data_IF_839962219289
#
_entry.id   IF_839962219289
#
_cell.length_a   1.000
_cell.length_b   1.000
_cell.length_c   1.000
_cell.angle_alpha   90.00
_cell.angle_beta   90.00
_cell.angle_gamma   90.00
#
_symmetry.space_group_name_H-M   'P 1'
#
loop_
_entity.id
_entity.type
_entity.pdbx_description
1 polymer ?
#
# COMPACT_ATOMS: atom_id res chain seq x y z
N UNK A 1 -29.05 -6.87 25.13
CA UNK A 1 -29.64 -5.49 24.81
C UNK A 1 -29.20 -4.80 24.26
N UNK A 2 -27.80 -4.83 24.82
CA UNK A 2 -27.07 -3.19 23.97
C UNK A 2 -26.04 -3.52 22.76
N UNK A 3 -25.81 -4.60 22.70
CA UNK A 3 -25.00 -5.32 21.68
C UNK A 3 -25.98 -4.93 20.14
N UNK A 4 -27.05 -5.78 20.44
CA UNK A 4 -27.47 -5.69 19.20
C UNK A 4 -28.35 -3.86 18.84
N UNK A 5 -28.56 -3.21 19.30
CA UNK A 5 -28.84 -2.32 19.27
C UNK A 5 -27.64 -1.03 18.68
N UNK A 6 -26.21 -1.71 19.06
CA UNK A 6 -25.02 -1.23 18.46
C UNK A 6 -25.09 -1.86 16.78
N UNK A 7 -25.42 -2.89 16.93
CA UNK A 7 -25.33 -3.56 15.86
C UNK A 7 -25.98 -3.36 14.47
N UNK A 8 -27.18 -3.19 14.81
CA UNK A 8 -28.20 -2.19 14.13
C UNK A 8 -28.06 -1.29 14.22
N UNK A 9 -27.51 -0.17 15.26
CA UNK A 9 -27.55 1.26 14.75
C UNK A 9 -26.01 1.60 13.09
N UNK A 10 -24.86 0.39 13.87
CA UNK A 10 -23.71 0.49 12.95
C UNK A 10 -24.20 -0.49 11.70
N UNK A 11 -25.17 -0.80 11.33
CA UNK A 11 -25.83 -1.55 9.98
C UNK A 11 -26.16 -0.31 9.35
N UNK A 12 -27.60 0.40 10.01
CA UNK A 12 -28.04 1.62 9.48
C UNK A 12 -27.53 2.74 8.85
N UNK A 13 -25.88 3.15 10.02
CA UNK A 13 -25.65 4.40 9.31
C UNK A 13 -24.73 3.59 8.06
N UNK A 14 -23.78 2.27 7.97
CA UNK A 14 -23.46 1.51 7.01
C UNK A 14 -24.23 0.95 5.70
N UNK A 15 -25.25 1.25 5.62
CA UNK A 15 -26.42 0.81 4.86
C UNK A 15 -25.98 1.51 3.35
N UNK A 16 -25.71 2.56 3.13
CA UNK A 16 -25.88 3.17 2.35
C UNK A 16 -24.56 3.00 1.68
N UNK A 17 -23.32 3.08 2.10
CA UNK A 17 -22.10 2.59 2.17
C UNK A 17 -21.95 0.96 1.96
N UNK A 18 -22.49 0.27 2.35
CA UNK A 18 -22.70 -1.26 1.78
C UNK A 18 -22.76 -1.68 0.58
N UNK A 19 -24.45 -0.95 0.51
CA UNK A 19 -25.26 -0.84 -0.82
C UNK A 19 -24.32 -0.27 -1.74
N UNK A 20 -23.47 0.66 -1.90
CA UNK A 20 -22.29 1.42 -2.92
C UNK A 20 -21.56 0.38 -3.08
N UNK A 21 -20.88 -0.42 -2.75
CA UNK A 21 -20.02 -1.33 -1.84
C UNK A 21 -20.40 -2.91 -2.60
N UNK A 22 -21.58 -3.39 -2.35
CA UNK A 22 -22.33 -4.14 -3.43
C UNK A 22 -22.10 -5.30 -3.62
N UNK A 23 -21.10 -4.94 -4.85
CA UNK A 23 -20.63 -5.31 -6.20
C UNK A 23 -18.98 -5.93 -5.70
N UNK A 24 -18.60 -5.74 -4.31
CA UNK A 24 -17.06 -5.86 -3.69
C UNK A 24 -17.72 -6.99 -2.89
N UNK A 25 -18.41 -6.52 -2.16
CA UNK A 25 -18.59 -6.80 -0.51
C UNK A 25 -19.55 -8.56 -1.22
N UNK A 26 -20.26 -8.93 -1.68
CA UNK A 26 -21.09 -10.44 -2.10
C UNK A 26 -19.96 -11.19 -2.85
N UNK A 27 -19.22 -11.00 -3.44
CA UNK A 27 -18.02 -12.08 -4.27
C UNK A 27 -17.11 -11.61 -2.59
N UNK A 28 -16.67 -11.08 -2.07
CA UNK A 28 -15.85 -11.50 -0.59
C UNK A 28 -16.70 -12.44 0.34
N UNK A 29 -17.54 -12.06 0.79
CA UNK A 29 -18.88 -13.37 1.18
C UNK A 29 -18.13 -14.53 0.72
N UNK A 30 -18.74 -14.37 0.03
CA UNK A 30 -18.71 -15.62 -1.47
C UNK A 30 -17.54 -16.64 -0.74
N UNK A 31 -16.28 -15.65 -1.00
CA UNK A 31 -15.13 -16.19 -0.70
C UNK A 31 -15.00 -17.08 0.71
N UNK A 32 -15.51 -15.66 1.92
CA UNK A 32 -15.27 -16.19 3.16
C UNK A 32 -16.22 -17.27 3.93
N UNK A 33 -17.42 -16.95 3.17
CA UNK A 33 -18.13 -18.74 3.18
C UNK A 33 -17.93 -19.79 2.66
N UNK A 34 -16.83 -19.76 1.05
CA UNK A 34 -15.78 -21.15 0.81
C UNK A 34 -14.71 -21.62 2.07
N UNK A 35 -14.03 -20.42 2.39
CA UNK A 35 -13.20 -20.49 3.33
C UNK A 35 -13.88 -20.85 4.20
N UNK A 36 -14.43 -20.90 5.37
CA UNK A 36 -15.48 -21.45 6.08
C UNK A 36 -15.94 -22.74 5.89
N UNK A 37 -16.21 -23.13 4.70
CA UNK A 37 -16.40 -24.73 4.64
C UNK A 37 -15.25 -25.47 4.11
N UNK A 38 -14.76 -24.82 3.86
CA UNK A 38 -13.41 -25.42 3.07
C UNK A 38 -12.34 -25.94 4.65
N UNK A 39 -12.86 -24.97 5.40
CA UNK A 39 -12.06 -24.85 6.72
C UNK A 39 -12.82 -26.01 7.84
N UNK A 40 -14.20 -25.91 7.33
CA UNK A 40 -15.37 -27.29 8.66
C UNK A 40 -14.79 -28.41 7.85
N UNK A 41 -14.76 -28.59 6.48
CA UNK A 41 -14.24 -29.57 5.77
C UNK A 41 -12.98 -30.26 6.17
N UNK A 42 -12.10 -29.54 5.95
CA UNK A 42 -10.91 -30.03 6.17
C UNK A 42 -10.82 -30.63 7.74
N UNK A 43 -10.95 -29.70 8.81
CA UNK A 43 -11.02 -30.09 10.15
C UNK A 43 -11.94 -31.80 10.16
N UNK A 44 -13.14 -31.85 9.97
CA UNK A 44 -13.44 -32.92 9.60
C UNK A 44 -12.81 -33.95 9.31
N UNK A 45 -12.23 -33.70 7.91
CA UNK A 45 -11.69 -34.85 7.29
C UNK A 45 -10.07 -34.91 7.92
N UNK A 46 -9.80 -33.92 8.85
CA UNK A 46 -8.56 -33.97 9.44
C UNK A 46 -8.30 -35.54 10.07
N UNK A 47 -8.60 -36.72 10.56
CA UNK A 47 -8.50 -38.00 11.55
C UNK A 47 -8.55 -38.77 10.20
N UNK A 48 -8.78 -38.59 8.73
CA UNK A 48 -9.21 -39.59 7.76
C UNK A 48 -7.65 -38.99 6.87
N UNK A 49 -7.70 -37.31 6.62
CA UNK A 49 -6.03 -36.64 5.56
C UNK A 49 -4.90 -37.43 6.89
N UNK A 50 -4.98 -37.28 7.87
CA UNK A 50 -3.88 -37.94 8.86
C UNK A 50 -3.67 -39.10 8.39
N UNK A 51 -4.15 -40.06 8.21
CA UNK A 51 -3.67 -41.39 7.37
C UNK A 51 -3.33 -42.02 6.31
N UNK A 52 -3.82 -40.63 5.60
CA UNK A 52 -2.77 -40.46 4.67
C UNK A 52 -1.46 -40.47 4.36
N UNK A 53 -0.83 -41.52 3.96
CA UNK A 53 0.69 -41.47 4.14
C UNK A 53 1.03 -41.13 2.78
N UNK A 54 2.28 -39.82 3.16
CA UNK A 54 2.68 -38.97 1.69
C UNK A 54 3.82 -40.23 1.25
N UNK A 55 3.83 -40.11 -0.09
CA UNK A 55 4.77 -40.73 -0.49
C UNK A 55 6.58 -40.30 -0.11
N UNK A 56 7.69 -40.73 -0.07
CA UNK A 56 8.66 -40.80 0.43
C UNK A 56 9.23 -39.58 -0.62
N UNK A 57 8.79 -39.23 -1.28
CA UNK A 57 9.61 -38.02 -2.19
C UNK A 57 8.84 -36.57 -2.23
N UNK A 58 7.72 -37.05 -1.16
CA UNK A 58 6.88 -35.67 -1.19
C UNK A 58 7.77 -34.19 -0.32
N UNK A 59 8.10 -34.89 0.89
CA UNK A 59 8.89 -34.02 1.65
C UNK A 59 10.08 -33.15 0.80
N UNK A 60 10.60 -34.19 0.30
CA UNK A 60 11.75 -33.05 -0.90
C UNK A 60 10.92 -32.68 -1.61
N UNK A 61 10.61 -32.96 -2.45
CA UNK A 61 9.48 -32.49 -3.78
C UNK A 61 9.24 -30.66 -3.00
N UNK A 62 8.25 -30.89 -1.83
CA UNK A 62 7.84 -29.80 -1.15
C UNK A 62 9.10 -28.82 -0.72
N UNK A 63 10.22 -29.36 -0.72
CA UNK A 63 11.27 -28.50 0.31
C UNK A 63 11.68 -27.93 -0.99
N UNK A 64 11.97 -28.30 -2.10
CA UNK A 64 12.23 -28.31 -3.79
C UNK A 64 11.43 -27.12 -4.61
N UNK A 65 10.03 -27.22 -4.13
CA UNK A 65 9.14 -26.41 -4.60
C UNK A 65 9.53 -25.10 -3.70
N UNK A 66 9.79 -24.83 -2.58
CA UNK A 66 9.89 -23.90 -1.87
C UNK A 66 11.20 -23.17 -2.92
N UNK A 67 11.74 -23.65 -2.85
CA UNK A 67 13.15 -23.28 -3.23
C UNK A 67 12.80 -22.37 -4.93
N UNK A 68 12.89 -23.14 -5.67
CA UNK A 68 12.48 -22.93 -6.83
C UNK A 68 11.38 -22.08 -7.49
N UNK A 69 10.40 -22.28 -6.21
CA UNK A 69 9.26 -21.12 -6.05
C UNK A 69 10.37 -19.60 -5.70
N UNK A 70 11.00 -19.19 -4.97
CA UNK A 70 12.07 -18.14 -4.48
C UNK A 70 12.71 -17.69 -5.36
N UNK A 71 13.36 -18.98 -5.83
CA UNK A 71 14.46 -18.56 -7.27
C UNK A 71 13.79 -18.21 -8.21
N UNK A 72 12.48 -18.70 -8.64
CA UNK A 72 12.09 -18.39 -9.68
C UNK A 72 11.23 -16.67 -9.69
N UNK A 73 10.81 -16.72 -8.72
CA UNK A 73 10.25 -14.94 -7.95
C UNK A 73 11.57 -14.22 -8.00
N UNK A 74 12.46 -14.02 -8.26
CA UNK A 74 14.03 -13.40 -8.17
C UNK A 74 14.39 -13.47 -9.73
N UNK A 75 13.97 -14.79 -10.14
CA UNK A 75 14.43 -14.43 -11.43
C UNK A 75 13.76 -14.12 -12.66
N UNK A 76 12.64 -13.65 -12.19
CA UNK A 76 10.92 -13.36 -12.65
C UNK A 76 11.16 -12.09 -13.88
N UNK A 77 12.10 -11.42 -13.27
CA UNK A 77 12.63 -10.29 -14.47
C UNK A 77 13.48 -10.49 -15.63
N UNK A 78 14.11 -11.63 -15.62
CA UNK A 78 14.64 -12.24 -16.89
C UNK A 78 14.36 -12.86 -17.87
N UNK A 79 12.50 -13.16 -17.96
CA UNK A 79 11.73 -13.55 -18.31
C UNK A 79 10.05 -13.26 -18.52
N UNK A 80 10.11 -12.25 -17.83
CA UNK A 80 8.45 -11.44 -17.76
C UNK A 80 8.69 -10.00 -17.28
N UNK A 81 7.98 -9.20 -18.34
CA UNK A 81 7.85 -8.06 -17.85
C UNK A 81 6.36 -7.56 -17.72
N UNK A 82 6.33 -7.26 -16.73
CA UNK A 82 4.91 -6.93 -16.22
C UNK A 82 4.14 -6.08 -16.68
N UNK A 83 3.12 -5.91 -17.56
CA UNK A 83 2.42 -4.98 -18.16
C UNK A 83 1.06 -4.70 -18.11
N UNK A 84 0.43 -3.48 -17.76
CA UNK A 84 -1.05 -3.18 -17.73
C UNK A 84 -1.59 -1.67 -18.88
N UNK A 85 -1.92 -2.02 -20.01
CA UNK A 85 -2.48 -1.23 -20.80
C UNK A 85 -3.86 -0.65 -20.52
N UNK A 86 -3.81 0.78 -20.03
CA UNK A 86 -4.85 1.60 -19.85
C UNK A 86 -6.47 1.36 -20.57
N UNK A 87 -7.24 0.62 -19.56
CA UNK A 87 -8.74 0.50 -20.41
C UNK A 87 -9.55 1.09 -19.95
N UNK A 88 -9.42 2.30 -18.65
CA UNK A 88 -9.88 2.57 -17.77
C UNK A 88 -9.47 4.22 -17.29
N UNK A 89 -10.05 5.51 -16.94
CA UNK A 89 -9.89 6.50 -16.40
C UNK A 89 -8.62 6.75 -14.94
N UNK A 90 -8.51 5.61 -14.09
CA UNK A 90 -7.61 4.74 -13.40
C UNK A 90 -6.83 4.46 -13.69
N UNK A 91 -6.82 3.81 -14.70
CA UNK A 91 -5.36 3.02 -15.13
C UNK A 91 -4.20 4.25 -16.10
N UNK A 92 -5.51 5.20 -17.01
CA UNK A 92 -4.85 5.90 -17.51
C UNK A 92 -3.61 7.42 -16.22
N UNK A 93 -4.37 7.58 -15.21
CA UNK A 93 -3.38 8.30 -14.36
C UNK A 93 -2.52 7.44 -13.80
N UNK A 94 -2.71 6.32 -13.64
CA UNK A 94 -1.44 5.47 -12.90
C UNK A 94 -0.04 5.11 -14.16
N UNK A 95 -0.56 4.97 -14.97
CA UNK A 95 -0.06 5.05 -16.58
C UNK A 95 1.17 6.63 -16.38
N UNK A 96 0.40 7.56 -16.53
CA UNK A 96 0.86 9.07 -16.52
C UNK A 96 1.71 9.03 -15.25
N UNK A 97 1.20 8.90 -14.39
CA UNK A 97 2.13 8.76 -12.99
C UNK A 97 3.95 8.28 -13.11
N UNK A 98 3.36 6.64 -13.69
CA UNK A 98 4.54 5.93 -14.05
C UNK A 98 5.48 6.48 -14.59
N UNK A 99 4.56 7.79 -15.91
CA UNK A 99 6.18 8.06 -16.82
C UNK A 99 6.45 9.45 -16.20
N UNK A 100 5.92 9.88 -15.66
CA UNK A 100 6.80 10.97 -14.44
C UNK A 100 7.75 10.45 -13.78
N UNK A 101 7.34 9.55 -13.13
CA UNK A 101 8.14 8.98 -12.29
C UNK A 101 9.56 8.09 -12.69
N UNK A 102 9.36 7.63 -14.06
CA UNK A 102 10.17 7.08 -14.98
C UNK A 102 11.37 8.39 -15.61
N UNK A 103 10.76 9.00 -16.17
CA UNK A 103 11.50 10.53 -16.43
C UNK A 103 12.07 11.39 -15.34
N UNK A 104 11.70 10.85 -13.89
CA UNK A 104 12.51 11.63 -12.77
C UNK A 104 13.64 10.53 -12.64
N UNK A 105 13.55 9.57 -12.66
CA UNK A 105 14.24 7.90 -12.32
C UNK A 105 15.58 7.80 -13.53
N UNK A 106 14.96 8.74 -14.93
CA UNK A 106 15.90 8.53 -15.94
C UNK A 106 15.98 7.38 -16.98
N UNK A 107 14.56 7.00 -16.68
CA UNK A 107 14.45 5.51 -16.78
C UNK A 107 13.96 5.39 -18.64
N UNK A 108 13.67 4.77 -19.50
CA UNK A 108 12.83 4.81 -20.79
C UNK A 108 11.61 4.94 -19.95
N UNK A 109 10.71 5.53 -20.81
CA UNK A 109 9.13 5.88 -20.64
C UNK A 109 8.51 4.98 -21.39
N UNK A 110 7.45 4.24 -20.51
CA UNK A 110 6.72 3.38 -20.90
C UNK A 110 5.64 3.29 -19.47
N UNK A 111 5.08 3.70 -19.73
CA UNK A 111 3.61 4.37 -18.49
C UNK A 111 2.88 2.95 -18.25
N UNK A 112 3.30 1.74 -18.78
CA UNK A 112 2.28 0.47 -18.72
C UNK A 112 3.17 -0.22 -18.46
N UNK A 113 4.27 -0.44 -17.67
CA UNK A 113 5.12 -1.18 -17.30
C UNK A 113 4.94 -1.11 -15.46
N UNK A 114 4.81 -1.89 -14.99
CA UNK A 114 4.02 -2.31 -13.58
C UNK A 114 5.24 -2.25 -12.94
N UNK A 115 6.63 -3.21 -13.58
CA UNK A 115 7.41 -3.56 -12.99
C UNK A 115 7.55 -4.82 -11.66
N UNK A 116 6.35 -5.25 -11.50
CA UNK A 116 5.60 -5.84 -10.93
C UNK A 116 6.64 -7.42 -11.13
N UNK A 117 7.23 -7.53 -11.87
CA UNK A 117 8.59 -8.79 -12.10
C UNK A 117 9.83 -8.68 -11.01
N UNK A 118 9.70 -7.34 -10.61
CA UNK A 118 10.78 -7.12 -9.42
C UNK A 118 10.72 -7.27 -8.15
N UNK A 119 9.21 -8.25 -7.73
CA UNK A 119 8.39 -7.63 -6.33
C UNK A 119 9.26 -8.47 -5.49
N UNK A 120 10.20 -9.77 -6.20
CA UNK A 120 11.10 -10.03 -4.61
C UNK A 120 12.74 -9.37 -4.34
N UNK A 121 12.81 -8.29 -5.75
CA UNK A 121 13.91 -7.56 -5.40
C UNK A 121 13.44 -6.36 -4.80
N UNK A 122 12.45 -5.90 -4.55
CA UNK A 122 12.01 -4.74 -3.64
C UNK A 122 11.56 -5.37 -1.98
N UNK A 123 11.64 -6.43 -1.91
CA UNK A 123 12.12 -7.19 -0.46
C UNK A 123 13.20 -7.37 -0.02
N UNK A 124 14.72 -7.56 -1.01
CA UNK A 124 15.52 -7.85 -1.04
C UNK A 124 16.15 -6.36 -0.42
N UNK A 125 15.48 -5.53 -1.45
CA UNK A 125 16.01 -3.76 -0.48
C UNK A 125 15.60 -3.64 0.93
N UNK A 126 14.90 -4.13 1.24
CA UNK A 126 14.23 -3.78 2.62
C UNK A 126 14.67 -4.55 3.74
N UNK A 127 15.18 -6.29 3.57
CA UNK A 127 15.05 -7.43 4.44
C UNK A 127 17.35 -7.53 3.96
N UNK A 128 17.55 -7.53 2.60
CA UNK A 128 18.69 -7.67 2.65
C UNK A 128 18.70 -9.16 1.74
N UNK A 129 19.49 -9.51 1.09
CA UNK A 129 19.45 -10.89 -0.11
C UNK A 129 20.13 -12.22 0.88
N UNK A 130 20.87 -11.50 2.27
CA UNK A 130 20.97 -12.88 2.77
C UNK A 130 19.93 -13.11 4.16
N UNK A 131 19.20 -12.64 4.55
CA UNK A 131 17.99 -12.72 4.98
C UNK A 131 16.91 -13.49 4.19
N UNK A 132 16.84 -12.85 2.40
CA UNK A 132 15.82 -13.61 1.87
C UNK A 132 16.37 -15.49 1.82
N UNK A 133 17.44 -15.58 1.48
CA UNK A 133 18.00 -16.55 1.58
C UNK A 133 17.69 -17.49 2.66
N UNK A 134 18.39 -17.20 3.84
CA UNK A 134 17.89 -17.80 5.14
C UNK A 134 16.69 -17.59 5.26
N UNK A 135 15.45 -17.25 5.12
CA UNK A 135 14.05 -17.35 5.19
C UNK A 135 13.60 -18.38 4.15
N UNK A 136 14.27 -18.58 2.98
CA UNK A 136 13.70 -19.67 2.01
C UNK A 136 14.43 -21.19 2.43
N UNK A 137 15.69 -21.32 3.06
CA UNK A 137 16.49 -22.67 3.64
C UNK A 137 15.07 -22.68 4.82
N UNK A 138 14.65 -21.91 5.73
CA UNK A 138 14.14 -22.35 7.57
C UNK A 138 12.74 -22.85 6.76
N UNK A 139 12.16 -21.54 5.55
CA UNK A 139 10.64 -22.69 4.95
C UNK A 139 10.95 -23.72 4.27
N UNK A 140 11.90 -24.26 3.71
CA UNK A 140 12.09 -25.50 2.84
C UNK A 140 12.12 -26.35 4.23
N UNK A 141 13.64 -25.88 4.32
CA UNK A 141 13.41 -27.14 6.45
C UNK A 141 11.90 -27.08 6.84
N UNK A 142 11.64 -26.51 7.15
CA UNK A 142 10.02 -26.22 7.75
C UNK A 142 9.07 -27.07 6.99
N UNK A 143 8.70 -26.80 6.45
CA UNK A 143 8.07 -27.15 4.97
C UNK A 143 8.62 -28.94 5.12
N UNK A 144 9.29 -29.28 4.97
CA UNK A 144 10.23 -31.02 4.59
C UNK A 144 9.82 -31.67 5.77
N UNK A 145 9.67 -30.69 7.06
CA UNK A 145 9.69 -31.21 8.11
C UNK A 145 8.05 -31.92 8.80
N UNK A 146 7.48 -30.71 8.32
CA UNK A 146 6.19 -30.75 8.66
C UNK A 146 5.59 -31.89 7.34
N UNK A 147 5.73 -31.87 6.43
CA UNK A 147 5.38 -33.10 5.44
C UNK A 147 5.70 -34.43 6.19
N UNK A 148 6.94 -34.81 6.17
CA UNK A 148 7.91 -36.17 6.61
C UNK A 148 7.15 -36.52 7.98
N UNK A 149 6.64 -35.40 9.15
CA UNK A 149 6.41 -36.27 10.61
C UNK A 149 5.83 -35.19 11.12
N UNK A 150 5.50 -34.27 10.67
CA UNK A 150 4.51 -32.63 11.30
C UNK A 150 4.72 -32.28 12.57
N UNK A 151 6.32 -31.91 11.92
CA UNK A 151 6.85 -31.53 13.33
C UNK A 151 7.76 -30.47 13.01
N UNK A 152 8.09 -29.03 13.64
CA UNK A 152 7.13 -28.76 14.67
C UNK A 152 5.73 -28.24 14.34
N UNK A 153 4.90 -28.95 14.55
CA UNK A 153 3.01 -28.64 14.45
C UNK A 153 2.60 -26.96 14.46
N UNK A 154 3.65 -26.27 15.19
CA UNK A 154 3.06 -25.29 15.63
C UNK A 154 3.93 -24.01 14.30
N UNK A 155 4.78 -24.60 13.27
CA UNK A 155 4.46 -23.99 12.13
C UNK A 155 3.98 -23.95 11.00
N UNK A 156 3.14 -25.11 11.06
CA UNK A 156 1.97 -25.48 9.86
C UNK A 156 1.17 -23.91 9.32
N UNK A 157 0.66 -23.16 10.24
CA UNK A 157 -0.16 -22.25 10.43
C UNK A 157 0.37 -20.75 9.62
N UNK A 158 1.69 -20.31 10.70
CA UNK A 158 2.20 -19.10 10.23
C UNK A 158 3.27 -19.79 9.00
N UNK A 159 3.67 -20.89 8.88
CA UNK A 159 4.05 -21.52 7.14
C UNK A 159 3.26 -20.79 6.31
N UNK A 160 1.89 -21.33 6.41
CA UNK A 160 0.84 -21.34 5.42
C UNK A 160 0.59 -19.96 5.55
N UNK A 161 0.36 -19.17 6.04
CA UNK A 161 0.17 -17.54 6.02
C UNK A 161 0.94 -16.76 5.80
N UNK A 162 2.11 -17.02 6.14
CA UNK A 162 3.58 -16.14 5.46
C UNK A 162 3.72 -16.22 4.06
N UNK A 163 3.86 -17.95 3.77
CA UNK A 163 4.16 -18.90 2.62
C UNK A 163 2.87 -17.97 1.52
N UNK A 164 1.68 -18.47 1.67
CA UNK A 164 0.65 -17.98 1.00
C UNK A 164 0.44 -16.35 0.41
N UNK A 165 0.35 -15.45 1.86
CA UNK A 165 0.41 -14.11 1.63
C UNK A 165 2.01 -13.50 0.36
N UNK A 166 3.02 -14.24 1.11
CA UNK A 166 4.38 -13.57 0.29
C UNK A 166 3.92 -14.01 -0.87
N UNK A 167 3.74 -15.84 -1.53
CA UNK A 167 3.74 -15.98 -2.85
C UNK A 167 2.53 -15.10 -3.87
N UNK A 168 0.97 -14.79 -3.07
CA UNK A 168 0.42 -13.83 -3.55
C UNK A 168 0.73 -12.58 -4.05
N UNK A 169 1.36 -12.08 -2.93
CA UNK A 169 2.19 -10.69 -2.77
C UNK A 169 2.67 -10.50 -3.86
N UNK A 170 3.56 -10.79 -3.67
CA UNK A 170 4.57 -11.27 -4.96
C UNK A 170 4.23 -11.34 -6.55
N UNK A 171 3.46 -12.29 -6.67
CA UNK A 171 3.03 -12.80 -7.72
C UNK A 171 2.50 -11.04 -8.97
N UNK A 172 1.49 -10.75 -8.01
CA UNK A 172 0.82 -9.54 -8.08
C UNK A 172 0.36 -8.65 -6.57
N UNK A 173 1.58 -7.78 -6.69
CA UNK A 173 1.30 -6.79 -5.46
C UNK A 173 0.29 -5.79 -5.53
N UNK A 174 -0.48 -5.37 -6.73
CA UNK A 174 -1.30 -4.17 -7.14
C UNK A 174 -1.65 -3.30 -6.50
N UNK A 175 -0.50 -3.06 -7.08
CA UNK A 175 -0.44 -1.11 -5.96
C UNK A 175 0.91 -0.62 -7.40
N UNK A 176 0.89 0.86 -7.15
CA UNK A 176 1.85 1.27 -7.89
C UNK A 176 2.85 1.19 -7.83
N UNK A 177 4.01 0.59 -8.31
CA UNK A 177 5.29 0.34 -8.14
C UNK A 177 6.28 1.13 -7.50
N UNK A 178 5.80 2.26 -7.15
CA UNK A 178 6.85 3.32 -6.51
C UNK A 178 7.61 3.16 -5.54
N UNK A 179 8.26 2.99 -5.10
CA UNK A 179 9.28 3.10 -3.65
C UNK A 179 9.09 4.34 -2.84
N UNK A 180 8.82 4.70 -1.89
CA UNK A 180 8.37 3.75 -0.63
C UNK A 180 7.03 3.16 -0.90
N UNK A 181 6.17 3.86 -1.39
CA UNK A 181 4.41 3.36 -1.48
C UNK A 181 4.06 1.75 -1.59
N UNK A 182 5.08 1.03 -2.69
CA UNK A 182 4.73 -0.21 -3.36
C UNK A 182 4.87 -1.20 -1.64
N UNK A 183 5.84 -0.48 -0.77
CA UNK A 183 6.24 -1.81 0.31
C UNK A 183 5.01 -2.12 1.09
N UNK A 184 4.10 -0.95 1.41
CA UNK A 184 2.91 -1.24 2.43
C UNK A 184 2.03 -2.09 1.70
N UNK A 185 2.39 -2.71 0.66
CA UNK A 185 2.17 -4.74 0.50
C UNK A 185 2.61 -5.15 1.50
N UNK A 186 4.26 -4.85 1.36
CA UNK A 186 5.38 -6.08 1.97
C UNK A 186 5.08 -5.76 3.77
N UNK A 187 4.98 -4.35 3.90
CA UNK A 187 4.89 -4.53 5.53
C UNK A 187 4.43 -5.24 6.53
N UNK A 188 2.81 -5.78 5.62
CA UNK A 188 1.88 -6.23 6.70
C UNK A 188 2.77 -7.81 7.40
N UNK A 189 2.94 -8.38 6.57
CA UNK A 189 3.21 -9.63 6.29
C UNK A 189 4.44 -10.47 5.84
N UNK A 190 4.83 -10.08 4.62
CA UNK A 190 6.02 -10.54 3.86
C UNK A 190 7.49 -10.32 4.45
N UNK A 191 7.64 -8.66 4.51
CA UNK A 191 8.73 -8.35 5.54
C UNK A 191 8.79 -9.15 6.99
N UNK A 192 7.49 -9.23 7.64
CA UNK A 192 7.82 -9.58 9.15
C UNK A 192 8.14 -11.27 8.80
N UNK A 193 7.61 -11.67 8.09
CA UNK A 193 7.33 -13.28 7.85
C UNK A 193 8.74 -13.48 7.46
N UNK A 194 9.25 -13.25 6.26
CA UNK A 194 11.00 -13.14 5.98
C UNK A 194 11.83 -12.91 6.87
N UNK A 195 11.71 -11.78 8.16
CA UNK A 195 12.29 -11.40 9.19
C UNK A 195 12.41 -12.76 10.07
N UNK A 196 10.71 -12.87 10.16
CA UNK A 196 10.94 -14.53 11.64
C UNK A 196 11.45 -15.54 10.88
N UNK A 197 11.14 -16.29 9.42
CA UNK A 197 12.34 -17.13 9.13
C UNK A 197 13.63 -17.32 8.73
N UNK A 198 14.30 -15.95 9.01
CA UNK A 198 15.91 -15.60 8.78
C UNK A 198 16.04 -15.77 9.48
N UNK A 199 15.12 -15.25 10.94
CA UNK A 199 15.92 -15.32 12.06
C UNK A 199 15.92 -17.34 12.91
N UNK A 200 14.77 -17.67 12.32
CA UNK A 200 15.14 -19.13 12.40
C UNK A 200 15.85 -19.90 11.27
N UNK A 201 16.33 -19.46 10.44
CA UNK A 201 17.52 -20.01 9.75
C UNK A 201 18.46 -19.76 10.23
N UNK A 202 19.15 -18.62 10.86
CA UNK A 202 19.96 -18.66 12.00
C UNK A 202 20.11 -18.96 12.84
N UNK A 203 18.89 -19.51 13.90
CA UNK A 203 18.70 -20.39 14.72
C UNK A 203 18.83 -22.07 14.55
N UNK A 204 18.46 -22.18 13.37
CA UNK A 204 18.95 -23.37 12.81
C UNK A 204 20.51 -23.95 12.61
N UNK A 205 21.07 -22.62 11.89
CA UNK A 205 22.80 -22.33 11.86
C UNK A 205 23.81 -22.50 13.28
N UNK A 206 22.73 -21.93 14.42
CA UNK A 206 23.65 -21.82 15.36
C UNK A 206 23.80 -23.15 16.11
N UNK A 207 22.49 -23.98 15.58
CA UNK A 207 22.00 -25.62 16.72
C UNK A 207 23.67 -26.09 15.62
N UNK A 208 23.72 -25.91 14.34
CA UNK A 208 24.62 -26.51 13.14
C UNK A 208 26.19 -26.74 14.17
N UNK A 209 26.25 -25.16 14.37
CA UNK A 209 27.49 -24.33 14.93
C UNK A 209 28.09 -25.01 15.97
N UNK A 210 27.28 -24.99 16.95
CA UNK A 210 26.64 -25.89 18.52
C UNK A 210 27.79 -27.26 18.53
N UNK A 211 27.41 -27.57 17.47
CA UNK A 211 28.43 -29.04 17.17
C UNK A 211 29.65 -28.88 17.20
N UNK A 212 30.28 -28.30 16.22
CA UNK A 212 31.66 -27.94 16.34
C UNK A 212 32.56 -26.61 17.00
N UNK A 213 32.04 -26.42 18.28
CA UNK A 213 32.27 -26.10 19.65
C UNK A 213 32.26 -24.73 19.96
N UNK A 214 32.37 -23.89 21.04
CA UNK A 214 31.74 -22.86 21.58
C UNK A 214 32.12 -21.47 20.93
N UNK A 215 33.54 -21.40 20.63
CA UNK A 215 34.27 -20.91 19.90
C UNK A 215 33.86 -20.15 18.19
N UNK A 216 33.61 -21.28 17.35
CA UNK A 216 32.81 -21.38 16.44
C UNK A 216 31.15 -21.18 16.64
N UNK A 217 30.44 -21.48 17.34
CA UNK A 217 29.03 -20.81 17.78
C UNK A 217 29.28 -19.30 17.87
N UNK A 218 29.93 -18.91 18.64
CA UNK A 218 30.20 -17.72 19.22
C UNK A 218 30.34 -16.67 17.56
N UNK A 219 31.56 -16.77 17.30
CA UNK A 219 31.96 -15.87 16.32
C UNK A 219 30.87 -16.38 14.57
N UNK A 220 30.70 -17.43 14.58
CA UNK A 220 29.40 -18.13 13.60
C UNK A 220 28.02 -17.25 13.60
N UNK A 221 27.87 -17.19 14.99
CA UNK A 221 25.87 -16.33 14.98
C UNK A 221 26.82 -14.71 14.97
N UNK A 222 27.75 -14.49 15.42
CA UNK A 222 27.74 -12.60 15.49
C UNK A 222 27.92 -12.62 13.86
N UNK A 223 28.80 -13.48 13.05
CA UNK A 223 28.98 -13.01 11.59
C UNK A 223 27.66 -13.19 11.25
N UNK A 224 26.80 -13.58 11.26
CA UNK A 224 25.61 -14.51 10.71
C UNK A 224 24.36 -13.46 10.81
N UNK A 225 24.23 -13.22 12.26
CA UNK A 225 23.99 -11.45 12.27
C UNK A 225 23.87 -10.76 11.64
N UNK A 226 25.44 -10.00 11.99
CA UNK A 226 26.05 -9.24 10.90
C UNK A 226 25.04 -9.16 9.89
N UNK A 227 25.46 -10.54 8.91
CA UNK A 227 25.21 -10.82 7.92
C UNK A 227 24.05 -10.63 7.32
N UNK A 228 22.56 -10.64 7.64
CA UNK A 228 21.73 -10.02 8.24
C UNK A 228 21.13 -8.77 8.62
N UNK A 229 22.04 -8.01 9.28
CA UNK A 229 21.32 -6.37 10.04
C UNK A 229 22.19 -5.51 9.40
N UNK A 230 23.36 -5.83 9.06
CA UNK A 230 23.91 -4.51 7.93
C UNK A 230 23.19 -4.12 6.43
N UNK A 231 22.94 -5.37 5.53
CA UNK A 231 22.23 -4.87 4.86
C UNK A 231 20.88 -3.91 4.45
N UNK A 232 19.85 -4.42 5.71
CA UNK A 232 19.12 -3.09 5.62
C UNK A 232 19.15 -1.96 6.11
N UNK A 233 20.46 -1.93 7.14
CA UNK A 233 20.69 -0.95 7.95
C UNK A 233 21.16 0.18 6.78
N UNK A 234 22.51 -0.48 6.07
CA UNK A 234 23.07 0.69 4.80
C UNK A 234 21.89 0.99 3.75
N UNK A 235 20.68 0.38 3.44
CA UNK A 235 19.63 1.02 3.03
C UNK A 235 18.85 2.05 3.55
N UNK A 236 18.73 1.67 4.37
CA UNK A 236 17.70 2.50 5.23
C UNK A 236 18.40 3.90 5.66
N UNK A 237 19.94 3.63 5.76
CA UNK A 237 20.54 5.07 6.57
C UNK A 237 20.42 6.50 5.90
N UNK A 238 20.45 6.37 5.03
CA UNK A 238 19.69 7.88 4.14
C UNK A 238 18.79 7.87 4.56
N UNK A 239 17.24 7.50 4.92
CA UNK A 239 16.30 8.21 4.91
C UNK A 239 15.80 7.86 6.12
N UNK A 240 15.98 6.72 7.00
CA UNK A 240 15.57 6.68 8.03
C UNK A 240 15.34 7.78 9.22
N UNK A 241 16.50 8.47 9.08
CA UNK A 241 16.57 9.55 10.30
C UNK A 241 16.13 11.02 9.41
N UNK A 242 15.30 11.01 8.33
CA UNK A 242 15.45 12.44 7.63
C UNK A 242 14.05 12.83 7.44
N UNK A 243 13.91 14.05 8.25
CA UNK A 243 12.42 14.34 9.16
C UNK A 243 11.70 14.84 7.72
N UNK A 244 10.83 13.97 6.96
CA UNK A 244 9.32 14.52 5.87
C UNK A 244 8.28 15.04 6.42
N UNK A 245 7.53 15.53 5.37
CA UNK A 245 6.23 16.20 5.95
C UNK A 245 6.07 17.33 7.21
N UNK A 246 7.23 18.14 7.05
CA UNK A 246 7.52 19.09 8.24
C UNK A 246 6.17 20.39 7.58
N UNK A 247 5.83 20.50 8.76
CA UNK A 247 5.09 21.92 8.57
C UNK A 247 3.11 21.43 7.87
N UNK A 248 3.29 20.09 7.70
CA UNK A 248 1.78 20.09 7.14
C UNK A 248 0.64 19.94 8.17
N UNK A 249 0.37 19.85 9.22
CA UNK A 249 -0.51 19.57 9.92
C UNK A 249 -0.70 21.32 10.26
N UNK A 250 0.35 22.23 10.56
CA UNK A 250 0.60 23.84 10.51
C UNK A 250 -0.25 24.28 9.39
N UNK A 251 0.28 23.96 8.54
CA UNK A 251 -0.71 24.20 7.34
C UNK A 251 -2.00 23.82 7.03
N UNK A 252 -2.76 23.16 7.37
CA UNK A 252 -3.76 22.20 7.23
C UNK A 252 -5.18 23.16 8.46
N UNK A 253 -4.06 23.70 9.31
CA UNK A 253 -4.91 24.24 10.23
C UNK A 253 -5.33 25.62 10.53
N UNK A 254 -4.19 25.87 9.46
CA UNK A 254 -3.81 27.79 9.02
C UNK A 254 -4.76 27.68 7.90
N UNK A 255 -4.84 26.39 6.62
CA UNK A 255 -5.98 26.55 5.99
C UNK A 255 -7.51 26.36 6.65
N UNK A 256 -7.89 25.68 7.41
CA UNK A 256 -9.27 25.44 7.90
C UNK A 256 -9.53 26.88 8.90
N UNK A 257 -8.55 27.59 9.30
CA UNK A 257 -9.04 29.13 10.06
C UNK A 257 -9.66 30.16 9.31
N UNK A 258 -9.21 30.27 7.74
CA UNK A 258 -9.22 31.05 7.17
C UNK A 258 -10.44 30.87 6.40
N UNK A 259 -11.44 29.56 6.58
CA UNK A 259 -12.59 29.30 5.96
C UNK A 259 -14.04 30.05 6.33
N UNK A 260 -14.38 29.77 6.39
CA UNK A 260 -16.13 30.44 7.11
C UNK A 260 -16.46 29.54 7.43
N UNK A 261 -17.23 29.98 8.47
CA UNK A 261 -17.72 29.20 9.40
C UNK A 261 -18.84 28.25 8.97
N UNK A 262 -19.76 28.82 8.09
CA UNK A 262 -20.74 28.39 7.58
C UNK A 262 -19.99 27.98 6.01
N UNK A 263 -19.31 27.66 5.33
CA UNK A 263 -18.51 27.69 4.06
C UNK A 263 -19.38 25.96 3.30
N UNK A 264 -19.25 25.77 2.65
CA UNK A 264 -19.55 25.09 2.11
C UNK A 264 -18.12 24.72 0.69
N UNK A 265 -17.34 24.17 0.57
CA UNK A 265 -16.44 23.82 -0.34
C UNK A 265 -16.47 23.06 -1.60
N UNK A 266 -16.43 23.79 -2.81
CA UNK A 266 -16.29 23.06 -3.92
C UNK A 266 -15.10 23.02 -4.66
N UNK A 267 -14.21 21.82 -4.93
CA UNK A 267 -13.50 21.59 -5.42
C UNK A 267 -13.13 21.77 -7.22
N UNK A 268 -13.03 22.37 -7.77
CA UNK A 268 -12.77 22.60 -9.06
C UNK A 268 -11.72 22.60 -9.78
N UNK A 269 -10.61 22.65 -9.29
CA UNK A 269 -9.20 21.41 -9.74
C UNK A 269 -9.02 19.97 -8.90
N UNK A 270 -8.75 19.18 -9.77
CA UNK A 270 -8.49 17.90 -9.72
C UNK A 270 -7.88 17.18 -8.51
N UNK A 271 -6.90 17.77 -8.64
CA UNK A 271 -5.58 17.08 -7.71
C UNK A 271 -5.99 17.63 -6.10
N UNK A 272 -6.13 19.10 -5.94
CA UNK A 272 -6.64 19.80 -5.04
C UNK A 272 -7.60 19.12 -4.53
N UNK A 273 -8.67 18.11 -4.92
CA UNK A 273 -10.20 17.93 -4.66
C UNK A 273 -9.90 16.30 -4.27
N UNK A 274 -8.58 15.81 -4.87
CA UNK A 274 -8.38 14.83 -4.81
C UNK A 274 -7.56 14.41 -3.38
N UNK A 275 -6.76 15.83 -2.99
CA UNK A 275 -5.90 15.28 -1.68
C UNK A 275 -6.81 16.29 -0.55
N UNK A 276 -7.65 17.34 -0.90
CA UNK A 276 -7.90 18.19 0.60
C UNK A 276 -9.93 17.79 0.85
N UNK A 277 -10.45 17.00 0.14
CA UNK A 277 -11.85 16.69 0.28
C UNK A 277 -11.64 16.02 1.57
N UNK A 278 -11.41 15.34 2.38
CA UNK A 278 -11.65 14.45 3.07
C UNK A 278 -11.18 14.97 4.05
N UNK A 279 -10.04 16.32 4.06
CA UNK A 279 -9.26 16.92 5.21
C UNK A 279 -10.25 18.14 5.56
N UNK A 280 -10.80 18.60 4.83
CA UNK A 280 -11.86 19.79 4.59
C UNK A 280 -13.25 18.90 5.32
N UNK A 281 -13.33 18.04 5.43
CA UNK A 281 -14.92 16.90 5.38
C UNK A 281 -14.30 16.91 7.24
N UNK A 282 -13.49 16.20 7.41
CA UNK A 282 -12.79 15.45 8.58
C UNK A 282 -12.29 16.62 9.47
N UNK A 283 -10.85 17.38 8.80
CA UNK A 283 -10.28 18.27 9.56
C UNK A 283 -11.04 19.39 9.65
N UNK A 284 -11.19 20.17 8.47
CA UNK A 284 -12.00 21.51 9.08
C UNK A 284 -13.87 21.10 9.74
N UNK A 285 -14.23 20.77 9.47
CA UNK A 285 -15.07 20.23 9.97
C UNK A 285 -16.37 21.06 8.59
N UNK A 286 -16.03 20.58 7.47
CA UNK A 286 -16.71 21.96 6.03
C UNK A 286 -17.35 20.94 5.62
N UNK A 287 -18.57 20.76 5.00
CA UNK A 287 -19.08 20.52 3.60
C UNK A 287 -18.33 20.46 2.71
N UNK A 288 -17.82 19.84 2.37
CA UNK A 288 -17.23 19.45 0.77
C UNK A 288 -17.68 19.16 -0.42
N UNK A 289 -16.85 18.86 -1.51
CA UNK A 289 -17.31 18.43 -2.25
C UNK A 289 -16.48 18.65 -3.87
N UNK A 290 -16.08 17.77 -4.71
CA UNK A 290 -15.41 17.68 -5.78
C UNK A 290 -16.80 18.20 -6.66
N UNK A 291 -16.44 19.12 -7.88
CA UNK A 291 -17.74 19.58 -8.69
C UNK A 291 -16.92 18.44 -10.11
N UNK A 292 -18.04 17.78 -11.11
CA UNK A 292 -17.72 16.84 -11.67
C UNK A 292 -16.79 17.91 -12.40
N UNK A 293 -15.97 17.39 -13.25
CA UNK A 293 -15.11 17.79 -14.64
C UNK A 293 -15.20 16.87 -15.59
N UNK A 294 -14.60 17.54 -17.31
CA UNK A 294 -14.75 16.77 -18.02
C UNK A 294 -13.60 15.37 -18.19
N UNK A 295 -13.86 14.85 -18.96
CA UNK A 295 -12.31 13.92 -19.51
C UNK A 295 -11.67 14.56 -19.84
N UNK A 296 -10.44 14.37 -19.31
CA UNK A 296 -9.29 15.03 -19.64
C UNK A 296 -9.24 16.47 -19.51
N UNK A 297 -10.00 17.11 -18.45
CA UNK A 297 -9.34 18.49 -18.00
C UNK A 297 -9.21 18.55 -16.46
N UNK A 298 -8.67 18.81 -15.90
CA UNK A 298 -7.82 19.53 -14.26
C UNK A 298 -9.22 20.14 -13.70
N UNK A 299 -9.49 21.10 -14.64
CA UNK A 299 -10.36 21.70 -14.04
C UNK A 299 -12.03 21.48 -14.50
N UNK A 300 -12.89 21.67 -13.50
CA UNK A 300 -14.64 21.88 -13.54
C UNK A 300 -15.12 23.13 -14.72
N UNK A 301 -15.72 22.38 -15.04
CA UNK A 301 -16.52 23.91 -16.09
C UNK A 301 -17.06 24.98 -14.87
N UNK A 302 -16.98 25.96 -15.77
CA UNK A 302 -17.76 27.44 -14.89
C UNK A 302 -19.27 26.96 -14.46
N UNK A 303 -19.82 26.93 -15.45
CA UNK A 303 -21.06 27.09 -15.52
C UNK A 303 -21.63 25.90 -14.34
N UNK A 304 -20.90 24.81 -14.14
CA UNK A 304 -21.17 23.53 -12.84
C UNK A 304 -21.34 24.43 -11.85
N UNK A 305 -19.86 24.64 -11.56
CA UNK A 305 -19.42 25.71 -10.45
C UNK A 305 -20.33 26.47 -9.76
N UNK A 306 -20.84 27.42 -10.71
CA UNK A 306 -22.02 28.42 -10.48
C UNK A 306 -23.33 27.82 -9.77
N UNK A 307 -23.40 27.17 -10.61
CA UNK A 307 -24.88 25.90 -10.31
C UNK A 307 -24.86 25.28 -9.43
N UNK A 308 -23.27 24.99 -8.44
CA UNK A 308 -23.56 24.41 -7.88
C UNK A 308 -23.58 25.13 -6.26
N UNK A 309 -22.68 26.32 -6.82
CA UNK A 309 -22.86 27.42 -5.96
C UNK A 309 -24.17 28.34 -6.02
N UNK A 310 -24.91 28.25 -6.06
CA UNK A 310 -26.55 28.80 -6.48
C UNK A 310 -27.27 27.75 -5.41
N UNK A 311 -27.10 26.29 -5.30
CA UNK A 311 -27.46 25.41 -4.91
C UNK A 311 -27.12 25.59 -3.47
N UNK A 312 -25.41 25.75 -2.90
CA UNK A 312 -25.19 26.09 -1.74
C UNK A 312 -25.76 27.28 -1.33
N UNK A 313 -25.97 28.46 -1.31
CA UNK A 313 -26.75 29.44 -1.21
C UNK A 313 -28.05 29.40 -1.25
N UNK A 314 -29.09 28.85 -1.28
CA UNK A 314 -30.22 27.95 -1.55
C UNK A 314 -30.51 27.42 0.15
N UNK A 315 -29.41 26.99 0.49
CA UNK A 315 -29.43 25.97 1.63
C UNK A 315 -28.36 26.48 2.89
N UNK A 316 -28.45 28.08 2.76
CA UNK A 316 -28.05 28.84 3.93
C UNK A 316 -26.84 29.21 3.91
N UNK A 317 -25.73 28.84 3.15
CA UNK A 317 -24.77 28.23 3.34
C UNK A 317 -23.66 29.30 2.39
N UNK A 318 -22.35 29.64 2.79
CA UNK A 318 -21.10 30.13 1.83
C UNK A 318 -21.02 29.32 0.99
N UNK A 319 -20.93 29.83 -0.61
CA UNK A 319 -20.18 28.50 -1.72
C UNK A 319 -18.72 29.19 -1.99
N UNK A 320 -18.03 28.43 -1.44
CA UNK A 320 -16.49 28.96 -1.70
C UNK A 320 -15.84 27.60 -2.51
N UNK A 321 -15.05 28.60 -2.97
CA UNK A 321 -14.37 27.44 -4.36
C UNK A 321 -12.98 27.38 -4.17
N UNK A 322 -12.10 25.82 -4.32
CA UNK A 322 -11.02 25.81 -3.92
C UNK A 322 -10.05 25.01 -5.12
N UNK A 323 -8.84 26.06 -5.30
CA UNK A 323 -8.26 25.39 -6.39
C UNK A 323 -6.83 25.07 -5.95
N UNK A 324 -5.78 24.48 -7.05
CA UNK A 324 -3.71 25.23 -7.05
C UNK A 324 -3.90 26.27 -6.74
N UNK A 325 -4.33 27.12 -8.01
CA UNK A 325 -4.08 28.20 -8.48
C UNK A 325 -4.81 29.23 -8.35
N UNK A 326 -3.93 30.97 -8.73
CA UNK A 326 -5.19 31.50 -8.56
C UNK A 326 -6.32 31.94 -9.51
N UNK A 327 -5.77 32.13 -10.52
CA UNK A 327 -6.34 31.72 -12.51
C UNK A 327 -7.33 30.84 -12.48
N UNK A 328 -7.50 30.00 -11.55
CA UNK A 328 -8.57 28.72 -11.52
C UNK A 328 -9.65 29.22 -10.04
N UNK A 329 -9.60 30.02 -9.05
CA UNK A 329 -10.91 30.15 -8.42
C UNK A 329 -11.10 32.62 -8.96
N UNK A 330 -10.39 32.83 -9.37
CA UNK A 330 -10.31 34.24 -9.48
C UNK A 330 -11.77 34.55 -10.23
N UNK A 331 -12.45 33.87 -11.44
CA UNK A 331 -13.68 34.05 -11.84
C UNK A 331 -14.67 34.07 -11.16
N UNK A 332 -14.30 33.26 -10.46
CA UNK A 332 -15.80 32.97 -8.81
C UNK A 332 -15.54 34.39 -7.99
N UNK A 333 -15.03 35.26 -7.71
CA UNK A 333 -14.59 36.19 -6.57
C UNK A 333 -13.03 36.25 -6.59
N UNK A 334 -13.06 37.43 -5.37
CA UNK A 334 -12.11 37.83 -4.78
C UNK A 334 -10.82 36.39 -4.38
N UNK A 335 -9.95 36.27 -5.46
CA UNK A 335 -8.59 34.68 -4.68
C UNK A 335 -8.41 35.45 -3.55
N UNK A 336 -7.78 34.46 -2.91
CA UNK A 336 -7.02 34.16 -1.65
C UNK A 336 -6.20 32.97 -1.45
N UNK A 337 -4.88 32.88 -1.34
CA UNK A 337 -4.20 32.09 -0.92
C UNK A 337 -4.08 32.08 0.26
N UNK A 338 -5.05 30.65 0.81
CA UNK A 338 -5.37 30.34 2.13
C UNK A 338 -4.17 29.37 2.52
N UNK A 339 -3.08 28.04 1.91
CA UNK A 339 -2.22 27.58 1.76
C UNK A 339 -1.07 27.95 1.22
N UNK A 340 -0.25 27.60 1.48
CA UNK A 340 0.96 27.80 1.01
C UNK A 340 2.51 26.96 1.69
N UNK A 341 2.68 25.51 1.42
CA UNK A 341 3.55 24.89 1.76
C UNK A 341 4.57 24.39 1.14
N UNK A 342 5.82 24.06 1.45
CA UNK A 342 6.76 23.52 0.71
C UNK A 342 7.16 22.71 2.11
N UNK A 343 7.48 21.12 1.58
CA UNK A 343 8.03 20.32 2.42
C UNK A 343 8.70 19.54 1.69
N UNK A 344 9.36 18.30 2.56
CA UNK A 344 10.44 17.09 1.66
C UNK A 344 9.35 15.87 1.79
N UNK A 345 8.91 15.43 0.79
CA UNK A 345 8.36 13.39 0.94
C UNK A 345 9.77 12.77 0.61
N UNK A 346 9.30 11.73 1.04
CA UNK A 346 9.96 10.32 0.51
C UNK A 346 10.15 10.70 -1.44
N UNK A 347 11.37 9.84 -1.96
CA UNK A 347 11.34 9.93 -3.23
C UNK A 347 10.62 9.01 -3.52
N UNK A 348 10.72 8.77 -4.88
CA UNK A 348 9.75 8.03 -6.08
C UNK A 348 11.10 7.20 -6.68
N UNK A 349 11.09 5.08 -6.38
CA UNK A 349 12.11 4.93 -7.02
C UNK A 349 11.31 3.90 -7.78
N UNK A 350 11.47 3.03 -8.95
CA UNK A 350 11.12 2.15 -9.49
C UNK A 350 12.08 0.97 -9.54
N UNK A 351 13.58 0.99 -9.65
CA UNK A 351 13.82 0.41 -9.69
C UNK A 351 15.49 0.22 -8.60
N UNK A 352 15.23 0.90 -8.12
CA UNK A 352 16.46 0.74 -6.84
C UNK A 352 15.76 1.20 -5.47
N UNK A 353 16.18 0.76 -4.05
CA UNK A 353 15.82 1.27 -2.89
C UNK A 353 16.03 2.71 -2.42
N UNK A 354 14.60 3.03 -2.13
CA UNK A 354 14.80 4.78 -2.28
C UNK A 354 15.90 4.97 -0.79
N UNK A 355 16.66 6.20 -1.65
CA UNK A 355 17.51 6.57 -0.72
C UNK A 355 17.66 8.25 -0.33
N UNK A 356 16.66 8.98 -1.05
CA UNK A 356 16.54 10.44 -0.86
C UNK A 356 15.02 11.07 -0.75
N UNK A 357 15.01 12.09 -0.31
CA UNK A 357 13.57 12.87 -0.19
C UNK A 357 13.25 13.86 -1.59
N UNK A 358 12.17 14.14 -2.19
CA UNK A 358 11.89 15.16 -3.17
C UNK A 358 11.15 16.61 -2.19
N UNK A 359 11.65 17.49 -3.24
CA UNK A 359 10.59 18.64 -2.78
C UNK A 359 9.18 18.45 -2.91
N UNK A 360 8.03 18.49 -2.24
CA UNK A 360 6.84 18.97 -2.18
C UNK A 360 6.41 20.29 -2.11
N UNK A 361 5.23 20.93 -3.42
CA UNK A 361 4.87 22.28 -3.14
C UNK A 361 3.39 22.15 -3.35
N UNK A 362 2.56 22.80 -2.59
CA UNK A 362 1.31 22.79 -2.18
C UNK A 362 0.88 23.99 -1.99
N UNK A 363 -0.01 24.85 -2.68
CA UNK A 363 -1.10 26.02 -2.77
C UNK A 363 -2.77 25.51 -2.37
N UNK A 364 -3.10 25.95 -2.11
CA UNK A 364 -4.44 26.09 -2.22
C UNK A 364 -4.85 27.96 -2.28
N UNK A 365 -5.35 27.49 -3.05
CA UNK A 365 -6.57 28.88 -3.44
C UNK A 365 -7.69 28.95 -3.25
N UNK A 366 -8.20 30.09 -2.78
CA UNK A 366 -9.74 30.16 -2.23
C UNK A 366 -10.56 31.58 -2.83
N UNK A 367 -11.87 31.67 -3.39
CA UNK A 367 -12.58 32.52 -3.46
C UNK A 367 -14.13 32.50 -3.14
N UNK A 368 -14.59 32.98 -2.23
CA UNK A 368 -16.03 33.08 -2.08
C UNK A 368 -16.60 33.47 -3.31
N UNK A 369 -17.75 32.36 -3.23
CA UNK A 369 -18.54 32.79 -4.92
C UNK A 369 -19.27 34.02 -4.71
N UNK A 370 -18.72 34.98 -5.63
CA UNK A 370 -20.06 36.30 -5.71
C UNK A 370 -20.83 36.01 -6.29
N UNK A 371 -22.00 37.20 -6.28
CA UNK A 371 -23.20 37.10 -7.30
C UNK A 371 -22.61 38.07 -8.33
N UNK A 372 -22.64 37.27 -9.80
CA UNK A 372 -22.60 38.25 -10.61
C UNK A 372 -24.14 39.22 -10.71
N UNK A 373 -23.52 40.30 -10.35
CA UNK A 373 -24.88 41.65 -10.61
C UNK A 373 -25.35 41.27 -12.24
N UNK A 374 -26.66 41.23 -12.50
CA UNK A 374 -27.42 40.93 -13.72
C UNK A 374 -26.99 42.15 -14.42
#
# INVERSE_FOLDING_TARGET
GTAGLGLVGAYELARPYLMYLSGSVRPLLFICAGVLVLTLVGTLAAPWLARVRLPAWAPAAGAGLVVVLMAGLYARPWFQTVIRVADNPGDVRTAEMIRQIQRANGLPIDGDRLYFENSLHWVVWYVGLPAVVLATIAAAVLLRRLLRDGTPFAWLLPLAVVGWTTVTTLVRPEITPDHPWAARRLVPIVIPGMVLLAVQGVAMLRDRLQRRGPRTRKWGTAAAVLLVLVPPAVTSIGTAFTPIERGETAAVRAMCDRLPRDASVLFVERVTGDRFTQVVRGICGRPAAEVRRLAGSDTAPEDQVRRLAERVRAAGRVPVVLGAEEGQVAPYGRATQVMALVTRQDERSLVEAPNGTWTLRMNVWMAPVEQHGG
#
